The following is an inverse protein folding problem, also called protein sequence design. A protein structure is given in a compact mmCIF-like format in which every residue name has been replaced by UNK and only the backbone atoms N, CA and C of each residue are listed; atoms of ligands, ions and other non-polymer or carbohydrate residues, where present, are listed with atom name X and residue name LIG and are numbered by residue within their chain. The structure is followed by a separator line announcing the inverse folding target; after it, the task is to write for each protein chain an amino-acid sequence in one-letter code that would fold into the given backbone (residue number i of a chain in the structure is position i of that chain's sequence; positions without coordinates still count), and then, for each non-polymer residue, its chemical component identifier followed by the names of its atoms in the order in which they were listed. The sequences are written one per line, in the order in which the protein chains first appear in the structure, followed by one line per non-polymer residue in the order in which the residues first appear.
data_IF_018614075906
#
_entry.id   IF_018614075906
#
_cell.length_a   1.000
_cell.length_b   1.000
_cell.length_c   1.000
_cell.angle_alpha   90.00
_cell.angle_beta   90.00
_cell.angle_gamma   90.00
#
_symmetry.space_group_name_H-M   'P 1'
#
loop_
_entity.id
_entity.type
_entity.pdbx_description
1 polymer ?
#
# COMPACT_ATOMS: atom_id res chain seq x y z
N UNK A 1 0.73 -0.34 -4.11
CA UNK A 1 -0.46 0.49 -3.05
C UNK A 1 -0.18 0.98 -1.47
N UNK A 2 0.61 0.43 -0.86
CA UNK A 2 1.38 0.91 0.34
C UNK A 2 1.95 2.46 0.32
N UNK A 3 2.97 2.02 -0.59
CA UNK A 3 3.88 3.42 -0.94
C UNK A 3 2.97 4.27 -1.55
N UNK A 4 1.94 4.19 -2.12
CA UNK A 4 1.03 5.51 -2.95
C UNK A 4 0.66 6.12 -1.87
N UNK A 5 0.49 5.28 -0.58
CA UNK A 5 -0.81 5.69 0.76
C UNK A 5 0.47 6.73 1.57
N UNK A 6 1.77 6.12 1.44
CA UNK A 6 2.66 6.86 2.61
C UNK A 6 3.06 7.88 1.67
N UNK A 7 2.97 8.19 0.39
CA UNK A 7 3.36 9.11 -0.25
C UNK A 7 2.60 10.73 -0.43
N UNK A 8 1.28 9.94 -0.35
CA UNK A 8 0.33 10.74 -0.70
C UNK A 8 -0.24 11.17 0.99
N UNK A 9 0.02 10.80 1.61
CA UNK A 9 0.36 11.13 3.43
C UNK A 9 1.54 11.90 3.64
N UNK A 10 2.60 11.58 2.78
CA UNK A 10 3.64 12.87 2.90
C UNK A 10 3.09 14.20 2.18
N UNK A 11 2.84 13.94 1.29
CA UNK A 11 2.31 15.59 0.33
C UNK A 11 0.71 16.47 1.31
N UNK A 12 0.35 15.66 2.29
CA UNK A 12 -1.04 15.73 2.82
C UNK A 12 -0.48 16.46 4.17
N UNK A 13 0.81 15.54 4.57
CA UNK A 13 1.14 16.17 5.70
C UNK A 13 0.29 15.61 6.91
N UNK A 14 0.65 16.82 8.14
CA UNK A 14 0.20 15.90 9.50
C UNK A 14 -1.50 16.44 9.41
N UNK A 15 -2.01 17.58 8.79
CA UNK A 15 -3.33 17.70 8.74
C UNK A 15 -4.28 16.56 8.21
N UNK A 16 -3.87 15.00 7.82
CA UNK A 16 -4.35 14.17 7.14
C UNK A 16 -4.52 13.44 8.16
N UNK A 17 -4.32 13.63 9.33
CA UNK A 17 -4.44 12.81 10.43
C UNK A 17 -5.18 13.97 11.63
N UNK A 18 -4.59 15.00 12.03
CA UNK A 18 -5.36 16.21 13.08
C UNK A 18 -6.29 17.15 12.35
N UNK A 19 -6.67 17.14 11.14
CA UNK A 19 -7.93 18.05 10.52
C UNK A 19 -9.06 17.85 11.82
N UNK A 20 -10.01 19.01 12.10
CA UNK A 20 -11.11 19.16 12.95
C UNK A 20 -12.48 18.21 11.95
N UNK A 21 -13.10 17.69 12.85
CA UNK A 21 -14.52 17.18 12.30
C UNK A 21 -15.12 18.61 11.19
N UNK A 22 -15.79 18.18 9.84
CA UNK A 22 -15.88 18.94 9.49
C UNK A 22 -17.57 19.66 9.69
N UNK A 23 -17.60 19.27 10.60
CA UNK A 23 -18.94 20.14 11.92
C UNK A 23 -18.60 21.19 12.54
N UNK A 24 -17.61 21.42 12.91
CA UNK A 24 -16.80 22.96 12.80
C UNK A 24 -16.88 23.97 12.37
N UNK A 25 -17.32 23.51 11.20
CA UNK A 25 -17.33 24.59 9.61
C UNK A 25 -19.00 25.01 10.35
N UNK A 26 -19.81 24.22 11.20
CA UNK A 26 -21.15 24.89 11.27
C UNK A 26 -21.28 25.37 12.85
N UNK A 27 -20.13 25.25 13.51
CA UNK A 27 -20.19 25.28 14.87
C UNK A 27 -19.95 27.20 15.02
N UNK A 28 -20.68 27.70 15.96
CA UNK A 28 -20.97 29.27 16.58
C UNK A 28 -19.28 29.69 16.72
N UNK A 29 -18.71 28.75 17.74
CA UNK A 29 -17.89 29.02 18.86
C UNK A 29 -16.61 29.01 18.56
N UNK A 30 -15.85 27.76 17.34
CA UNK A 30 -14.71 27.56 16.72
C UNK A 30 -14.58 27.69 15.07
N UNK A 31 -16.54 28.11 14.21
CA UNK A 31 -16.52 28.44 13.05
C UNK A 31 -14.71 28.81 12.28
N UNK A 32 -14.85 30.14 13.03
CA UNK A 32 -14.07 31.64 12.43
C UNK A 32 -12.73 31.37 12.65
N UNK A 33 -12.47 30.33 13.91
CA UNK A 33 -11.11 29.99 13.70
C UNK A 33 -10.19 28.84 12.82
N UNK A 34 -11.79 28.13 12.57
CA UNK A 34 -11.81 27.01 11.78
C UNK A 34 -10.69 27.26 10.28
N UNK A 35 -12.12 28.72 9.91
CA UNK A 35 -11.54 29.21 8.41
C UNK A 35 -10.17 29.94 8.78
N UNK A 36 -9.94 30.52 9.56
CA UNK A 36 -9.21 31.53 9.30
C UNK A 36 -7.68 30.54 9.46
N UNK A 37 -7.56 29.56 10.26
CA UNK A 37 -6.33 29.06 10.57
C UNK A 37 -6.18 27.51 9.54
N UNK A 38 -7.18 26.92 8.94
CA UNK A 38 -6.85 26.34 7.68
C UNK A 38 -7.60 26.97 6.71
N UNK A 39 -7.33 28.05 6.43
CA UNK A 39 -7.76 28.72 4.54
C UNK A 39 -5.94 28.41 3.74
N UNK A 40 -4.84 28.39 4.64
CA UNK A 40 -3.88 29.20 4.17
C UNK A 40 -3.89 29.73 3.18
N UNK A 41 -4.35 30.96 3.63
CA UNK A 41 -3.90 32.07 2.63
C UNK A 41 -4.62 31.56 1.19
N UNK A 42 -5.73 30.82 0.97
CA UNK A 42 -5.85 30.32 -0.27
C UNK A 42 -7.33 31.10 -0.75
N UNK A 43 -7.35 31.17 -1.98
CA UNK A 43 -8.52 32.07 -2.72
C UNK A 43 -9.53 30.82 -2.26
N UNK A 44 -9.16 29.72 -2.39
CA UNK A 44 -10.48 28.58 -2.22
C UNK A 44 -11.13 28.45 -0.67
N UNK A 45 -12.73 28.28 -0.77
CA UNK A 45 -12.57 28.17 0.43
C UNK A 45 -12.36 27.01 1.41
N UNK A 46 -12.13 27.18 2.63
CA UNK A 46 -11.54 26.36 3.72
C UNK A 46 -12.51 25.12 3.57
N UNK A 47 -13.86 25.36 3.40
CA UNK A 47 -14.90 23.76 3.65
C UNK A 47 -14.17 23.07 2.67
N UNK A 48 -13.91 23.63 1.07
CA UNK A 48 -13.42 22.55 0.17
C UNK A 48 -11.69 22.28 0.44
N UNK A 49 -11.02 22.79 0.55
CA UNK A 49 -9.84 22.06 1.36
C UNK A 49 -9.49 21.20 2.37
N UNK A 50 -10.30 21.45 3.64
CA UNK A 50 -10.39 20.21 4.14
C UNK A 50 -11.87 19.00 3.54
N UNK A 51 -12.52 18.84 2.75
CA UNK A 51 -13.17 18.21 2.12
C UNK A 51 -11.72 17.16 1.71
N UNK A 52 -10.83 17.99 0.80
CA UNK A 52 -9.92 17.09 -0.16
C UNK A 52 -8.90 16.51 0.93
N UNK A 53 -8.62 17.19 1.91
CA UNK A 53 -7.85 16.86 3.32
C UNK A 53 -8.82 15.70 3.73
N UNK A 54 -9.64 15.18 4.00
CA UNK A 54 -10.67 14.33 4.49
C UNK A 54 -10.73 13.38 3.87
N UNK A 55 -10.91 13.59 1.96
CA UNK A 55 -10.71 12.23 1.44
C UNK A 55 -9.16 11.50 1.29
N UNK A 56 -8.51 12.52 1.33
CA UNK A 56 -6.72 11.71 1.49
C UNK A 56 -6.42 10.85 3.52
N UNK A 57 -7.37 11.67 4.25
CA UNK A 57 -7.65 10.82 5.11
C UNK A 57 -7.85 9.81 4.79
N UNK A 58 -9.82 9.51 4.25
CA UNK A 58 -9.97 7.60 4.19
C UNK A 58 -9.29 7.25 3.23
N UNK A 59 -8.17 7.75 2.14
CA UNK A 59 -7.11 7.02 1.74
C UNK A 59 -6.20 6.60 2.88
N UNK A 60 -5.25 7.20 3.01
CA UNK A 60 -4.27 6.66 4.14
C UNK A 60 -4.51 6.31 4.91
N UNK A 61 -5.26 6.71 5.65
CA UNK A 61 -5.89 6.04 6.98
C UNK A 61 -6.78 5.43 7.24
N UNK A 62 -7.82 5.40 6.39
CA UNK A 62 -8.81 4.41 6.46
C UNK A 62 -8.69 2.64 6.51
N UNK A 63 -9.88 2.33 5.75
CA UNK A 63 -9.71 0.92 5.91
C UNK A 63 -9.29 0.19 4.71
N UNK A 64 -8.95 0.96 3.52
CA UNK A 64 -8.09 0.69 2.41
C UNK A 64 -7.00 0.04 2.51
N UNK A 65 -6.19 0.44 3.30
CA UNK A 65 -4.98 -0.96 3.55
C UNK A 65 -5.34 -2.38 4.03
N UNK A 66 -6.06 -2.05 4.92
CA UNK A 66 -6.70 -3.63 5.78
C UNK A 66 -7.47 -4.52 4.50
N UNK A 67 -8.12 -3.64 3.89
CA UNK A 67 -8.70 -4.38 2.60
C UNK A 67 -7.77 -4.70 1.65
N UNK A 68 -7.10 -4.15 1.85
CA UNK A 68 -5.45 -4.87 0.42
C UNK A 68 -5.00 -5.52 0.90
N UNK A 69 -4.50 -5.69 2.62
CA UNK A 69 -3.80 -6.73 2.91
C UNK A 69 -4.11 -8.08 3.10
N UNK A 70 -5.62 -7.99 3.45
CA UNK A 70 -6.36 -9.09 3.33
C UNK A 70 -7.28 -9.70 2.36
N UNK A 71 -7.57 -8.60 1.61
CA UNK A 71 -8.18 -8.94 0.47
C UNK A 71 -7.95 -10.28 -0.34
N UNK A 72 -8.64 -10.93 -1.01
CA UNK A 72 -8.75 -12.75 -1.09
C UNK A 72 -7.91 -13.31 -0.10
N UNK A 73 -7.27 -13.46 0.87
CA UNK A 73 -6.66 -13.54 1.80
C UNK A 73 -5.45 -13.08 2.56
N UNK A 74 -4.95 -13.35 3.39
CA UNK A 74 -3.50 -12.73 4.04
C UNK A 74 -2.46 -13.17 2.81
N UNK A 75 -1.47 -12.77 3.12
CA UNK A 75 -0.04 -12.48 2.44
C UNK A 75 0.51 -14.38 2.29
N UNK A 76 0.52 -14.78 2.91
CA UNK A 76 0.59 -16.35 3.43
C UNK A 76 -0.09 -17.12 2.78
N UNK A 77 -1.19 -16.57 2.16
CA UNK A 77 -2.19 -18.04 1.43
C UNK A 77 -1.84 -17.71 0.23
N UNK A 78 -0.82 -17.13 -0.22
CA UNK A 78 -0.62 -16.45 -1.61
C UNK A 78 0.74 -16.97 -1.69
N UNK A 79 1.75 -17.31 -0.58
CA UNK A 79 2.77 -17.70 -0.56
C UNK A 79 2.66 -19.38 -0.52
N UNK A 80 1.92 -19.88 0.22
CA UNK A 80 1.48 -21.04 0.05
C UNK A 80 0.88 -21.85 -1.59
N UNK A 81 -0.08 -20.88 -1.82
CA UNK A 81 -0.22 -21.13 -3.40
C UNK A 81 1.07 -21.20 -4.31
N UNK A 82 2.14 -19.97 -4.49
CA UNK A 82 3.11 -20.22 -5.47
C UNK A 82 3.78 -21.36 -5.13
N UNK A 83 4.29 -21.76 -3.38
CA UNK A 83 4.95 -23.43 -3.00
C UNK A 83 4.23 -24.98 -3.85
N UNK A 84 2.66 -24.82 -3.79
CA UNK A 84 2.18 -25.35 -4.53
C UNK A 84 2.10 -25.51 -5.57
N UNK A 85 2.26 -24.82 -6.62
CA UNK A 85 2.08 -24.63 -8.09
C UNK A 85 3.09 -24.76 -8.71
N UNK A 86 4.62 -23.87 -7.64
CA UNK A 86 5.99 -23.92 -8.46
C UNK A 86 6.89 -25.56 -8.60
N UNK A 87 7.28 -26.01 -9.69
CA UNK A 87 8.22 -27.16 -9.39
C UNK A 87 9.12 -26.44 -9.12
N UNK A 88 9.72 -26.33 -7.95
CA UNK A 88 11.31 -26.40 -7.35
C UNK A 88 12.00 -27.84 -7.72
N UNK A 89 11.52 -28.73 -8.29
CA UNK A 89 12.58 -30.00 -8.86
C UNK A 89 13.12 -29.48 -10.06
N UNK A 90 12.13 -29.19 -11.43
CA UNK A 90 11.99 -28.92 -12.86
C UNK A 90 13.31 -27.37 -12.42
N UNK A 91 12.87 -26.37 -11.46
CA UNK A 91 13.91 -25.20 -11.55
C UNK A 91 15.28 -25.28 -11.22
N UNK A 92 15.54 -26.41 -10.26
CA UNK A 92 16.41 -26.62 -9.81
C UNK A 92 17.74 -27.52 -10.64
N UNK A 93 16.89 -28.09 -11.57
CA UNK A 93 17.28 -29.02 -12.57
C UNK A 93 18.17 -28.13 -13.82
N UNK A 94 17.17 -27.32 -13.99
CA UNK A 94 17.85 -26.26 -14.90
C UNK A 94 19.11 -25.31 -14.92
N UNK A 95 18.72 -25.02 -13.44
CA UNK A 95 20.43 -24.37 -12.81
C UNK A 95 21.58 -25.44 -12.84
N UNK A 96 21.40 -26.54 -12.74
CA UNK A 96 21.90 -27.83 -12.54
C UNK A 96 22.94 -28.06 -14.45
N UNK A 97 21.75 -28.04 -15.25
CA UNK A 97 22.08 -28.06 -16.31
C UNK A 97 22.66 -26.92 -17.29
N UNK A 98 22.32 -25.96 -17.13
CA UNK A 98 22.99 -24.36 -17.28
C UNK A 98 24.66 -24.07 -16.12
N UNK A 99 24.79 -24.82 -15.49
CA UNK A 99 26.25 -24.97 -14.68
C UNK A 99 26.99 -25.71 -14.99
N UNK A 100 26.59 -26.71 -15.47
CA UNK A 100 27.08 -28.28 -15.83
C UNK A 100 27.30 -28.95 -15.15
N UNK A 101 26.43 -29.04 -13.86
CA UNK A 101 26.47 -29.61 -12.71
C UNK A 101 25.65 -31.05 -12.79
N UNK A 102 24.67 -31.19 -14.04
CA UNK A 102 24.52 -32.27 -14.40
C UNK A 102 25.57 -33.66 -14.43
N UNK A 103 25.50 -34.45 -13.68
CA UNK A 103 26.32 -35.97 -13.52
C UNK A 103 25.86 -36.54 -14.96
N UNK A 104 26.93 -36.74 -15.91
CA UNK A 104 26.87 -37.59 -17.04
C UNK A 104 26.77 -38.95 -16.56
N UNK A 105 25.55 -39.73 -16.36
CA UNK A 105 25.42 -41.17 -16.30
C UNK A 105 25.45 -41.59 -17.34
N UNK A 106 26.95 -41.10 -18.39
CA UNK A 106 27.73 -41.75 -19.58
C UNK A 106 29.09 -42.05 -19.16
N UNK A 107 29.33 -42.83 -18.10
CA UNK A 107 30.06 -43.89 -17.42
C UNK A 107 29.53 -45.38 -16.79
N UNK A 108 28.86 -45.72 -18.10
CA UNK A 108 28.69 -46.93 -18.73
C UNK A 108 29.55 -47.75 -20.26
N UNK A 109 30.57 -47.35 -19.88
CA UNK A 109 31.12 -48.17 -21.29
C UNK A 109 31.29 -49.66 -20.67
N UNK A 110 31.05 -50.24 -21.31
CA UNK A 110 30.89 -51.96 -21.37
C UNK A 110 31.87 -52.64 -21.57
N UNK A 111 32.94 -53.31 -20.47
CA UNK A 111 34.09 -54.11 -20.82
C UNK A 111 34.38 -54.50 -19.81
#
# INVERSE_FOLDING_TARGET
FWRTMALAGDIGGGLVVTMPSLKELQNPETKDYVEEFFSFDSDEPTANILKVTKLLQHWTAGQHGVATWHGAGPVMAQKIMIQRLCDFLHEKELVKETLGLTKNTAEKDPQ
#
